data_IF_763947330097
#
_entry.id   IF_763947330097
#
_cell.length_a   1.000
_cell.length_b   1.000
_cell.length_c   1.000
_cell.angle_alpha   90.00
_cell.angle_beta   90.00
_cell.angle_gamma   90.00
#
_symmetry.space_group_name_H-M   'P 1'
#
loop_
_entity.id
_entity.type
_entity.pdbx_description
1 polymer ?
#
# COMPACT_ATOMS: atom_id res chain seq x y z
N UNK A 1 -10.41 -18.06 8.02
CA UNK A 1 -9.02 -18.40 8.07
C UNK A 1 -8.57 -17.98 9.37
N UNK A 2 -7.95 -18.69 10.18
CA UNK A 2 -7.47 -18.10 11.43
C UNK A 2 -6.00 -17.74 11.20
N UNK A 3 -5.59 -17.49 10.35
CA UNK A 3 -4.02 -17.04 10.23
C UNK A 3 -3.50 -15.81 10.17
N UNK A 4 -4.52 -15.03 10.07
CA UNK A 4 -3.65 -13.53 9.52
C UNK A 4 -4.80 -12.98 10.42
N UNK A 5 -3.94 -11.89 11.22
CA UNK A 5 -4.40 -11.22 12.64
C UNK A 5 -4.78 -10.04 11.98
N UNK A 6 -4.13 -9.31 10.90
CA UNK A 6 -4.42 -8.06 10.25
C UNK A 6 -4.50 -8.60 8.76
N UNK A 7 -5.88 -8.12 9.10
CA UNK A 7 -6.92 -8.45 7.33
C UNK A 7 -7.11 -7.26 6.94
N UNK A 8 -6.21 -6.17 6.11
CA UNK A 8 -6.05 -4.70 5.85
C UNK A 8 -6.32 -4.87 3.77
N UNK A 9 -7.25 -3.75 4.10
CA UNK A 9 -7.20 -3.00 2.81
C UNK A 9 -6.50 -1.40 2.99
N UNK A 10 -5.62 -1.17 1.95
CA UNK A 10 -5.03 0.72 1.84
C UNK A 10 -6.59 1.24 1.46
N UNK A 11 -6.29 3.04 1.88
CA UNK A 11 -6.96 3.73 1.49
C UNK A 11 -6.80 5.16 1.23
N UNK A 12 -6.60 5.65 0.39
CA UNK A 12 -5.84 7.04 0.08
C UNK A 12 -7.13 8.12 0.30
N UNK A 13 -6.40 9.12 1.17
CA UNK A 13 -7.40 9.91 1.95
C UNK A 13 -7.36 11.51 1.27
N UNK A 14 -6.57 11.61 0.58
CA UNK A 14 -5.94 12.76 -0.25
C UNK A 14 -7.44 13.20 -0.92
N UNK A 15 -8.31 14.34 -1.12
CA UNK A 15 -9.41 14.61 -2.13
C UNK A 15 -10.57 14.34 -2.07
N UNK A 16 -10.42 12.98 -0.88
CA UNK A 16 -12.03 12.50 -0.92
C UNK A 16 -12.75 13.09 0.73
N UNK A 17 -13.82 13.34 -0.10
CA UNK A 17 -15.12 14.15 0.81
C UNK A 17 -14.98 13.60 2.00
N UNK A 18 -14.98 13.92 3.10
CA UNK A 18 -15.43 13.57 4.77
C UNK A 18 -16.22 11.95 4.58
N UNK A 19 -17.65 12.51 3.92
CA UNK A 19 -19.21 11.60 3.64
C UNK A 19 -18.57 10.36 3.19
N UNK A 20 -17.81 10.39 2.26
CA UNK A 20 -17.05 9.81 0.89
C UNK A 20 -16.33 8.66 2.45
N UNK A 21 -14.93 8.74 2.77
CA UNK A 21 -14.23 8.42 3.71
C UNK A 21 -15.40 7.55 4.55
N UNK A 22 -15.94 8.14 5.65
CA UNK A 22 -17.21 7.37 6.16
C UNK A 22 -17.76 6.49 5.45
N UNK A 23 -18.53 6.64 4.71
CA UNK A 23 -19.07 5.38 4.02
C UNK A 23 -18.40 4.31 3.29
N UNK A 24 -17.10 4.66 3.10
CA UNK A 24 -16.39 3.62 2.55
C UNK A 24 -15.66 2.81 3.07
N UNK A 25 -15.04 3.37 4.85
CA UNK A 25 -14.82 2.45 5.81
C UNK A 25 -15.96 1.95 6.36
N UNK A 26 -17.33 1.80 6.32
CA UNK A 26 -18.89 1.17 6.73
C UNK A 26 -18.69 0.20 5.66
N UNK A 27 -18.38 -0.03 4.45
CA UNK A 27 -17.96 -0.89 3.17
C UNK A 27 -16.63 -1.78 3.50
N UNK A 28 -16.37 -1.32 4.15
CA UNK A 28 -14.34 -1.92 4.36
C UNK A 28 -14.70 -2.96 5.55
N UNK A 29 -15.34 -2.43 6.50
CA UNK A 29 -15.68 -3.04 7.71
C UNK A 29 -16.37 -4.06 7.51
N UNK A 30 -17.89 -3.85 7.02
CA UNK A 30 -19.10 -4.47 7.43
C UNK A 30 -19.35 -5.88 6.04
N UNK A 31 -18.34 -5.04 4.77
CA UNK A 31 -18.81 -5.69 3.58
C UNK A 31 -17.76 -6.35 3.22
N UNK A 32 -16.65 -6.00 3.30
CA UNK A 32 -15.00 -6.25 2.82
C UNK A 32 -14.52 -6.67 4.12
N UNK A 33 -14.68 -7.10 5.67
CA UNK A 33 -14.52 -8.01 6.24
C UNK A 33 -13.39 -7.51 6.80
N UNK A 34 -12.60 -6.55 6.80
CA UNK A 34 -10.93 -6.01 6.82
C UNK A 34 -11.56 -5.51 8.93
N UNK A 35 -10.60 -5.84 9.23
CA UNK A 35 -10.70 -5.38 10.73
C UNK A 35 -9.34 -3.70 10.89
N UNK A 36 -9.01 -4.22 9.92
CA UNK A 36 -7.59 -2.76 9.83
C UNK A 36 -7.92 -2.16 8.42
N UNK A 37 -7.22 -0.75 8.69
CA UNK A 37 -7.08 -0.12 7.65
C UNK A 37 -6.07 0.80 7.01
N UNK A 38 -5.14 0.96 6.30
CA UNK A 38 -3.76 1.69 5.93
C UNK A 38 -4.84 2.94 5.47
N UNK A 39 -4.23 3.95 6.06
CA UNK A 39 -5.02 5.44 5.61
C UNK A 39 -3.26 6.09 4.79
N UNK A 40 -3.35 6.53 3.60
CA UNK A 40 -2.27 6.85 2.89
C UNK A 40 -2.90 8.67 2.71
N UNK A 41 -2.21 9.63 3.17
CA UNK A 41 -2.88 10.76 2.83
C UNK A 41 -1.28 11.57 2.99
N UNK A 42 -1.20 12.65 1.98
CA UNK A 42 -0.01 14.06 2.34
C UNK A 42 -0.91 15.31 3.56
N UNK A 43 -1.88 15.43 3.85
CA UNK A 43 -2.54 16.46 4.47
C UNK A 43 -2.88 15.70 5.63
N UNK A 44 -1.78 15.61 7.01
CA UNK A 44 -2.07 15.44 8.21
C UNK A 44 -3.77 15.52 8.75
N UNK A 45 -3.97 16.37 8.63
CA UNK A 45 -5.39 16.72 9.03
C UNK A 45 -6.64 15.95 8.79
N UNK A 46 -6.72 15.74 7.50
CA UNK A 46 -7.26 15.26 6.44
C UNK A 46 -7.14 13.48 6.67
N UNK A 47 -5.65 13.09 6.61
CA UNK A 47 -5.45 11.70 7.26
C UNK A 47 -6.05 11.26 9.05
N UNK A 48 -5.76 12.28 10.05
CA UNK A 48 -6.14 12.34 11.08
C UNK A 48 -7.70 12.01 11.36
N UNK A 49 -8.43 13.08 10.67
CA UNK A 49 -9.77 12.92 10.14
C UNK A 49 -10.40 11.58 10.22
N UNK A 50 -9.54 11.02 8.77
CA UNK A 50 -9.98 9.58 8.25
C UNK A 50 -10.19 8.37 9.61
N UNK A 51 -8.75 8.75 9.98
CA UNK A 51 -8.04 7.93 10.86
C UNK A 51 -9.36 7.77 12.32
N UNK A 52 -9.59 8.77 12.81
CA UNK A 52 -10.91 8.98 13.65
C UNK A 52 -12.20 8.43 12.82
N UNK A 53 -12.53 8.97 11.97
CA UNK A 53 -13.78 7.93 11.42
C UNK A 53 -13.47 6.17 11.25
N UNK A 54 -12.25 5.60 11.24
CA UNK A 54 -12.20 4.41 10.78
C UNK A 54 -11.88 3.67 12.12
N UNK A 55 -11.26 4.50 13.32
CA UNK A 55 -11.81 3.33 14.76
C UNK A 55 -12.97 3.65 15.34
N UNK A 56 -13.32 4.81 15.16
CA UNK A 56 -14.98 4.64 15.18
C UNK A 56 -16.20 3.89 14.35
N UNK A 57 -15.75 3.70 13.31
CA UNK A 57 -16.15 2.38 12.90
C UNK A 57 -15.76 1.45 13.23
N UNK A 58 -14.84 0.90 14.00
CA UNK A 58 -14.15 -0.41 14.85
C UNK A 58 -13.51 -0.97 13.57
N UNK A 59 -12.65 -0.42 13.15
CA UNK A 59 -11.11 -0.22 11.86
C UNK A 59 -10.26 -0.01 13.44
N UNK A 60 -9.24 -1.03 13.31
CA UNK A 60 -8.11 -0.49 13.64
C UNK A 60 -7.15 0.12 12.16
N UNK A 61 -6.19 1.20 12.86
CA UNK A 61 -5.20 2.10 11.73
C UNK A 61 -3.84 1.91 11.71
N UNK A 62 -3.73 1.92 10.52
CA UNK A 62 -2.04 1.79 9.91
C UNK A 62 -1.83 3.18 9.17
N UNK A 63 -1.74 4.00 9.92
CA UNK A 63 -1.35 5.73 9.33
C UNK A 63 -0.06 5.49 8.88
N UNK A 64 0.03 6.07 7.48
CA UNK A 64 1.25 6.44 6.42
C UNK A 64 1.08 7.44 5.93
N UNK A 65 2.14 8.31 6.65
CA UNK A 65 2.60 9.70 5.72
C UNK A 65 2.97 9.55 3.85
N UNK A 66 2.45 9.89 3.22
CA UNK A 66 3.09 10.33 2.11
C UNK A 66 3.58 11.43 1.94
N UNK A 67 4.86 11.58 1.30
CA UNK A 67 5.55 13.01 0.86
C UNK A 67 6.12 12.42 -0.28
N UNK A 68 5.71 12.66 -1.49
CA UNK A 68 6.75 12.27 -2.38
C UNK A 68 7.73 13.55 -2.98
N UNK A 69 8.82 12.92 -3.67
CA UNK A 69 9.54 13.78 -3.92
C UNK A 69 10.25 14.73 -2.46
N UNK A 70 10.19 14.73 -1.67
CA UNK A 70 10.68 15.38 -0.52
C UNK A 70 11.52 15.36 -0.30
N UNK A 71 12.40 16.75 0.22
CA UNK A 71 13.57 16.52 0.81
C UNK A 71 13.37 15.77 2.10
N UNK A 72 14.90 15.35 3.09
CA UNK A 72 14.93 14.43 4.23
C UNK A 72 14.47 15.32 5.26
N UNK A 73 14.51 16.77 5.39
CA UNK A 73 13.76 17.98 6.46
C UNK A 73 12.62 17.73 6.03
N UNK A 74 11.75 18.02 5.17
CA UNK A 74 10.75 18.04 4.92
C UNK A 74 10.02 16.66 4.93
N UNK A 75 10.34 15.47 4.77
CA UNK A 75 9.72 14.19 5.25
C UNK A 75 10.10 13.89 6.54
N UNK A 76 10.95 14.32 7.16
CA UNK A 76 11.03 14.63 8.68
C UNK A 76 9.83 15.11 9.49
N UNK A 77 9.74 16.56 9.06
CA UNK A 77 8.75 17.70 9.75
C UNK A 77 7.21 17.34 9.70
N UNK A 78 6.92 17.03 8.08
CA UNK A 78 5.91 16.10 7.90
C UNK A 78 5.58 15.11 8.61
N UNK A 79 6.77 13.76 8.60
CA UNK A 79 6.54 12.84 9.39
C UNK A 79 6.06 13.41 11.04
N UNK A 80 7.05 14.21 11.77
CA UNK A 80 6.39 14.32 13.22
C UNK A 80 5.03 15.14 13.64
N UNK A 81 4.77 15.64 12.50
CA UNK A 81 3.11 16.29 12.57
C UNK A 81 1.84 14.97 12.14
N UNK A 82 2.02 14.14 11.93
CA UNK A 82 1.43 12.81 11.47
C UNK A 82 1.84 12.55 12.83
N UNK A 83 3.39 11.94 13.41
CA UNK A 83 3.07 11.50 14.45
C UNK A 83 2.39 11.32 15.74
N UNK A 84 2.30 12.84 15.87
CA UNK A 84 1.82 13.32 16.73
C UNK A 84 0.50 13.65 16.97
N UNK A 85 -0.13 13.79 15.50
CA UNK A 85 -1.59 12.98 15.07
C UNK A 85 -1.93 12.03 15.64
N UNK A 86 -1.44 11.14 15.46
CA UNK A 86 -1.17 9.45 15.68
C UNK A 86 -1.15 9.14 17.53
N UNK A 87 -0.28 10.06 17.97
CA UNK A 87 -0.23 9.95 19.60
C UNK A 87 -1.67 10.30 19.94
N UNK A 88 -2.26 11.27 19.45
CA UNK A 88 -3.81 11.80 20.50
C UNK A 88 -4.75 10.57 20.08
N UNK A 89 -4.24 10.07 18.52
CA UNK A 89 -5.90 8.93 18.30
C UNK A 89 -5.15 7.20 19.53
N UNK A 90 -3.90 7.38 19.33
CA UNK A 90 -3.94 6.63 20.44
C UNK A 90 -3.84 6.30 21.88
N UNK A 91 -4.27 7.56 22.60
CA UNK A 91 -4.40 7.58 23.61
C UNK A 91 -5.28 7.63 23.65
N UNK A 92 -6.28 8.36 22.95
CA UNK A 92 -8.03 7.73 22.65
C UNK A 92 -8.14 6.15 22.57
N UNK A 93 -7.24 5.76 22.05
CA UNK A 93 -7.60 4.08 21.81
C UNK A 93 -6.45 3.45 21.36
N UNK A 94 -6.02 2.83 22.70
CA UNK A 94 -4.92 1.99 22.91
C UNK A 94 -4.68 0.89 22.33
N UNK A 95 -3.66 0.80 21.83
CA UNK A 95 -3.63 -1.11 20.57
C UNK A 95 -3.81 -0.62 19.52
N UNK A 96 -4.77 0.49 19.23
CA UNK A 96 -5.23 0.35 17.76
C UNK A 96 -4.89 1.13 16.55
N UNK A 97 -3.61 1.63 17.18
CA UNK A 97 -2.85 2.67 16.13
C UNK A 97 -1.69 1.91 15.74
N UNK A 98 -1.44 1.72 14.48
CA UNK A 98 0.39 1.77 14.19
C UNK A 98 0.63 2.83 13.31
N UNK A 99 2.34 3.16 13.50
CA UNK A 99 2.53 4.72 12.55
C UNK A 99 3.43 3.76 11.44
N UNK A 100 3.31 4.23 10.23
CA UNK A 100 4.41 4.04 9.30
C UNK A 100 5.26 5.31 9.39
N UNK A 101 6.46 4.81 9.33
CA UNK A 101 7.70 6.32 9.08
C UNK A 101 7.67 6.96 7.75
N UNK A 102 7.33 6.31 6.61
CA UNK A 102 7.25 6.27 5.45
C UNK A 102 6.98 5.08 4.60
N UNK A 103 7.22 5.00 3.01
CA UNK A 103 7.25 4.60 1.91
C UNK A 103 7.83 4.37 1.23
N UNK A 104 9.05 3.53 0.58
CA UNK A 104 9.68 3.32 -0.23
C UNK A 104 10.96 4.42 -0.53
N UNK A 105 11.41 4.75 0.23
CA UNK A 105 12.18 5.49 0.41
C UNK A 105 13.51 5.60 -0.77
N UNK A 106 13.62 4.75 -1.15
CA UNK A 106 14.87 4.58 -2.32
C UNK A 106 14.08 5.27 -3.36
N UNK A 107 12.75 5.47 -3.86
CA UNK A 107 11.79 5.80 -4.58
C UNK A 107 11.14 7.32 -4.41
N UNK A 108 10.76 7.04 -3.06
CA UNK A 108 10.15 8.41 -2.92
C UNK A 108 10.71 9.71 -2.42
N UNK A 109 11.50 9.33 -1.52
CA UNK A 109 12.66 10.31 -0.86
C UNK A 109 13.50 11.11 -1.60
N UNK A 110 14.21 12.62 -1.43
CA UNK A 110 14.96 12.75 -2.88
C UNK A 110 15.93 12.98 -2.19
N UNK A 111 17.35 12.73 -3.19
CA UNK A 111 18.58 12.46 -2.70
C UNK A 111 19.00 10.84 -2.07
N UNK A 112 18.66 9.61 -2.45
CA UNK A 112 18.52 8.49 -2.38
C UNK A 112 19.35 8.05 -3.35
N UNK A 113 18.41 7.93 -4.27
CA UNK A 113 18.89 7.59 -5.56
C UNK A 113 19.04 8.89 -6.61
N UNK A 114 19.84 8.44 -7.78
CA UNK A 114 19.98 10.19 -8.47
C UNK A 114 18.60 9.83 -9.24
N UNK A 115 18.30 11.21 -9.47
CA UNK A 115 16.70 11.73 -10.39
C UNK A 115 15.53 12.57 -9.21
N UNK A 116 15.45 13.47 -9.77
CA UNK A 116 14.37 14.50 -9.43
C UNK A 116 12.99 14.27 -9.09
N UNK A 117 12.56 13.60 -9.75
CA UNK A 117 11.27 13.03 -9.62
C UNK A 117 11.12 11.14 -9.62
N UNK A 118 10.24 10.82 -8.93
CA UNK A 118 9.95 9.43 -8.53
C UNK A 118 10.08 8.67 -9.48
N UNK A 119 9.39 9.42 -11.12
CA UNK A 119 10.04 8.07 -12.16
C UNK A 119 10.82 7.95 -12.75
N UNK A 120 12.03 9.35 -12.70
CA UNK A 120 13.14 8.89 -12.98
C UNK A 120 14.00 7.79 -12.24
N UNK A 121 13.98 7.95 -10.37
CA UNK A 121 14.61 7.00 -10.00
C UNK A 121 13.99 5.62 -10.24
N UNK A 122 12.94 5.71 -10.56
CA UNK A 122 12.39 4.09 -10.56
C UNK A 122 12.90 3.97 -11.59
N UNK A 123 13.14 4.54 -12.88
CA UNK A 123 14.03 3.86 -14.14
C UNK A 123 15.44 3.97 -13.78
N UNK A 124 15.80 4.44 -12.92
CA UNK A 124 17.33 4.12 -12.56
C UNK A 124 17.41 2.53 -11.59
N UNK A 125 16.46 2.80 -10.74
CA UNK A 125 16.22 1.63 -9.62
C UNK A 125 16.19 0.23 -10.70
N UNK A 126 15.48 0.25 -11.67
CA UNK A 126 15.06 -0.92 -12.57
C UNK A 126 16.32 -1.41 -13.49
N UNK A 127 17.02 -0.29 -14.37
CA UNK A 127 17.85 -0.67 -15.03
C UNK A 127 19.59 -0.90 -14.30
N UNK A 128 19.85 0.15 -13.39
CA UNK A 128 21.35 0.26 -12.57
C UNK A 128 21.13 0.22 -11.18
N UNK A 129 20.10 -0.68 -10.66
CA UNK A 129 20.14 -0.92 -8.76
C UNK A 129 21.47 -1.56 -8.54
N UNK A 130 21.98 -2.47 -9.16
CA UNK A 130 23.21 -3.46 -8.83
C UNK A 130 24.11 -2.30 -8.53
N UNK A 131 24.11 -1.55 -9.04
CA UNK A 131 26.04 0.00 -9.32
C UNK A 131 25.03 0.77 -7.93
N UNK A 132 23.83 0.80 -7.33
CA UNK A 132 22.87 1.46 -6.20
C UNK A 132 22.93 1.19 -5.17
N UNK A 133 22.82 -0.10 -4.93
CA UNK A 133 22.66 -0.73 -4.14
C UNK A 133 23.30 -0.80 -2.37
N UNK A 134 24.29 -0.39 -2.79
CA UNK A 134 25.30 0.03 -1.25
C UNK A 134 25.03 1.33 -0.48
N UNK A 135 24.57 2.47 -2.26
CA UNK A 135 24.36 3.76 -2.02
C UNK A 135 22.68 3.33 -1.08
N UNK A 136 22.05 3.31 -1.83
CA UNK A 136 20.69 2.72 -1.81
C UNK A 136 20.90 2.39 -0.23
N UNK A 137 21.02 1.11 -0.11
CA UNK A 137 21.27 0.51 1.50
C UNK A 137 22.05 1.72 2.96
N UNK A 138 22.94 2.54 2.49
CA UNK A 138 23.54 3.21 3.60
C UNK A 138 22.38 4.12 3.50
N UNK A 139 22.03 5.02 2.59
CA UNK A 139 20.79 6.24 2.85
C UNK A 139 20.03 6.21 3.13
N UNK A 140 18.78 5.06 2.75
CA UNK A 140 17.74 4.20 3.23
C UNK A 140 17.78 4.30 4.52
N UNK A 141 18.88 3.66 5.25
CA UNK A 141 18.75 2.98 6.56
C UNK A 141 19.27 4.59 7.42
N UNK A 142 20.19 5.46 6.80
CA UNK A 142 20.40 7.06 7.54
C UNK A 142 19.19 7.64 7.65
N UNK A 143 18.27 7.53 6.69
CA UNK A 143 16.91 8.18 6.55
C UNK A 143 16.10 7.49 7.55
N UNK A 144 15.91 6.28 7.65
CA UNK A 144 15.14 5.74 8.81
C UNK A 144 15.49 5.37 10.42
N UNK A 145 16.67 5.60 10.10
CA UNK A 145 17.06 5.74 11.83
C UNK A 145 17.08 7.55 12.10
N UNK A 146 16.77 8.16 11.25
CA UNK A 146 15.96 9.83 11.54
C UNK A 146 14.86 10.04 11.77
N UNK A 147 13.95 9.04 10.50
CA UNK A 147 12.30 9.00 10.91
C UNK A 147 11.90 8.27 11.66
N UNK A 148 12.66 7.00 12.21
CA UNK A 148 12.60 6.37 13.82
C UNK A 148 12.28 7.75 15.09
N UNK A 149 14.13 8.03 14.72
CA UNK A 149 13.79 9.27 16.03
C UNK A 149 12.99 10.50 15.93
N UNK A 150 12.42 10.51 15.05
CA UNK A 150 11.23 11.30 15.14
C UNK A 150 10.04 10.99 15.50
N UNK A 151 9.42 10.14 14.87
CA UNK A 151 8.68 8.97 15.48
C UNK A 151 8.77 8.68 16.48
N UNK A 152 9.60 8.48 17.35
CA UNK A 152 9.62 7.95 18.82
C UNK A 152 9.62 9.28 19.35
N UNK A 153 9.92 10.39 19.06
CA UNK A 153 9.90 11.45 19.59
C UNK A 153 8.20 11.83 20.27
N UNK A 154 7.34 11.72 19.18
CA UNK A 154 5.91 12.29 19.44
C UNK A 154 5.28 11.46 19.33
N UNK A 155 5.62 9.71 19.22
CA UNK A 155 4.53 8.75 19.25
C UNK A 155 4.96 7.49 19.78
N UNK A 156 4.01 7.08 20.83
CA UNK A 156 4.77 5.86 21.98
C UNK A 156 4.27 4.02 21.49
N UNK A 157 3.28 4.38 20.35
CA UNK A 157 2.88 3.01 19.93
C UNK A 157 3.85 2.58 18.74
N UNK A 158 3.43 1.34 18.50
CA UNK A 158 3.99 0.19 17.30
C UNK A 158 4.23 1.36 16.02
N UNK A 159 5.54 0.96 15.44
CA UNK A 159 6.34 1.81 14.49
C UNK A 159 6.86 0.84 13.78
N UNK A 160 6.29 0.87 12.36
CA UNK A 160 7.15 0.30 10.78
C UNK A 160 7.67 1.07 9.62
N UNK A 161 7.81 0.50 9.39
CA UNK A 161 8.04 0.96 7.59
C UNK A 161 7.91 0.13 6.21
N UNK A 162 7.03 1.00 5.09
CA UNK A 162 6.59 0.15 4.02
C UNK A 162 7.91 -0.18 2.89
N UNK A 163 8.43 -1.03 3.69
CA UNK A 163 10.04 -1.13 2.56
C UNK A 163 9.58 -1.80 0.97
N UNK A 164 10.18 -1.47 0.04
CA UNK A 164 10.61 -1.61 -1.38
C UNK A 164 10.85 -3.29 -1.80
N UNK A 165 10.63 -3.92 -1.88
CA UNK A 165 11.41 -5.75 -1.95
C UNK A 165 12.75 -5.46 -2.35
N UNK A 166 13.25 -4.48 -3.02
CA UNK A 166 14.68 -4.43 -3.08
C UNK A 166 15.48 -3.72 -1.86
N UNK A 167 14.63 -2.90 -0.53
CA UNK A 167 15.18 -2.23 0.51
C UNK A 167 16.17 -3.09 1.30
N UNK A 168 17.35 -3.08 1.59
CA UNK A 168 17.58 -4.04 2.34
C UNK A 168 17.78 -2.74 3.93
N UNK A 169 16.49 -3.59 5.09
CA UNK A 169 16.61 -2.35 6.22
C UNK A 169 17.08 -2.92 7.57
N UNK A 170 17.32 -2.24 8.36
CA UNK A 170 17.94 -2.38 9.61
C UNK A 170 16.68 -2.36 10.45
N UNK A 171 15.90 -3.62 11.01
CA UNK A 171 14.83 -3.65 11.26
C UNK A 171 14.48 -3.74 12.78
N UNK A 172 16.20 -4.08 13.40
CA UNK A 172 16.52 -3.94 15.18
C UNK A 172 15.67 -2.84 16.31
N UNK A 173 15.58 -1.67 15.30
CA UNK A 173 14.43 -0.79 16.36
C UNK A 173 12.99 -0.26 16.36
N UNK A 174 12.43 -1.25 14.97
CA UNK A 174 11.00 -1.33 14.36
C UNK A 174 10.62 -2.53 15.19
N UNK A 175 9.21 -2.43 15.51
CA UNK A 175 8.26 -3.66 16.06
C UNK A 175 8.01 -4.39 15.16
N UNK A 176 7.45 -4.14 13.80
CA UNK A 176 6.87 -4.69 12.99
C UNK A 176 7.92 -4.35 11.46
N UNK A 177 8.27 -5.56 10.76
CA UNK A 177 8.69 -5.79 9.74
C UNK A 177 7.55 -5.28 8.38
N UNK A 178 7.52 -4.63 7.52
CA UNK A 178 6.90 -3.91 6.80
C UNK A 178 7.40 -3.90 5.38
N UNK A 179 6.70 -4.76 4.38
CA UNK A 179 7.42 -4.52 3.22
C UNK A 179 6.27 -4.64 1.80
N UNK A 180 6.12 -3.85 0.92
CA UNK A 180 5.74 -3.99 -0.29
C UNK A 180 6.15 -4.80 -0.96
N UNK A 181 5.52 -6.27 -0.98
CA UNK A 181 5.75 -7.24 -1.61
C UNK A 181 4.56 -7.94 -2.64
N UNK A 182 5.17 -7.22 -4.08
CA UNK A 182 4.60 -7.92 -5.35
C UNK A 182 5.11 -9.11 -5.46
N UNK A 183 4.15 -9.90 -6.33
CA UNK A 183 4.37 -10.98 -7.41
C UNK A 183 4.50 -10.30 -8.62
N UNK A 184 5.62 -10.73 -9.11
CA UNK A 184 5.66 -10.68 -10.47
C UNK A 184 6.53 -11.75 -11.10
N UNK A 185 6.13 -11.86 -12.81
CA UNK A 185 6.55 -13.12 -13.82
C UNK A 185 5.71 -14.73 -13.19
N UNK A 186 6.77 -15.87 -13.64
CA UNK A 186 5.68 -16.37 -13.38
C UNK A 186 6.46 -17.42 -12.66
N UNK A 187 8.06 -16.87 -11.70
CA UNK A 187 8.56 -17.60 -10.75
C UNK A 187 7.43 -17.67 -8.96
N UNK A 188 6.36 -18.59 -9.46
CA UNK A 188 5.76 -18.30 -8.17
C UNK A 188 6.26 -19.30 -7.18
N UNK A 189 7.10 -20.24 -7.50
CA UNK A 189 7.96 -20.73 -6.01
C UNK A 189 8.41 -20.09 -5.65
N UNK A 190 9.40 -19.11 -6.24
CA UNK A 190 10.55 -18.25 -5.94
C UNK A 190 9.86 -17.00 -4.55
N UNK A 191 8.42 -16.94 -5.61
CA UNK A 191 7.99 -15.47 -4.49
C UNK A 191 7.58 -16.43 -2.88
N UNK A 192 6.78 -17.30 -3.11
CA UNK A 192 6.34 -18.24 -1.87
C UNK A 192 8.17 -18.52 -1.31
N UNK A 193 9.11 -19.00 -1.72
CA UNK A 193 10.32 -19.41 -0.70
C UNK A 193 10.88 -17.27 -0.23
N UNK A 194 10.31 -16.75 -0.86
CA UNK A 194 10.87 -15.39 -0.34
C UNK A 194 10.07 -15.07 0.48
N UNK A 195 8.58 -15.35 0.83
CA UNK A 195 7.99 -15.16 1.88
C UNK A 195 7.67 -15.48 2.79
N UNK A 196 8.06 -17.21 2.88
CA UNK A 196 8.54 -18.09 3.93
C UNK A 196 9.23 -17.41 4.83
N UNK A 197 10.59 -17.74 3.86
CA UNK A 197 11.75 -16.53 4.34
C UNK A 197 11.97 -15.62 5.26
N UNK A 198 11.12 -14.49 4.98
CA UNK A 198 10.95 -13.30 5.11
C UNK A 198 10.43 -13.09 6.76
N UNK A 199 9.67 -14.36 7.11
CA UNK A 199 8.48 -14.70 8.38
C UNK A 199 9.05 -15.17 9.10
N UNK A 200 10.57 -16.76 8.44
CA UNK A 200 11.19 -17.26 9.37
C UNK A 200 12.28 -16.33 10.07
N UNK A 201 12.69 -15.22 9.00
CA UNK A 201 14.19 -14.64 9.68
C UNK A 201 13.36 -13.01 10.15
N UNK A 202 12.28 -12.40 10.30
CA UNK A 202 12.10 -11.94 11.02
C UNK A 202 12.46 -11.24 12.14
N UNK A 203 12.04 -12.68 13.08
CA UNK A 203 12.13 -12.43 14.18
C UNK A 203 11.21 -11.48 14.92
N UNK A 204 10.29 -10.86 14.53
CA UNK A 204 9.18 -9.92 14.83
C UNK A 204 7.94 -10.28 13.84
N UNK A 205 6.67 -9.84 14.36
CA UNK A 205 5.32 -9.95 12.91
C UNK A 205 6.01 -9.18 11.70
N UNK A 206 5.27 -10.03 10.72
CA UNK A 206 5.79 -9.38 9.45
C UNK A 206 4.31 -8.70 8.82
N UNK A 207 4.08 -8.05 8.18
CA UNK A 207 2.96 -7.25 7.68
C UNK A 207 3.41 -7.03 6.02
N UNK A 208 2.72 -7.57 4.98
CA UNK A 208 2.96 -7.13 3.86
C UNK A 208 2.06 -5.92 3.76
N UNK A 209 2.64 -4.72 3.63
CA UNK A 209 2.12 -3.47 3.55
C UNK A 209 1.70 -3.52 2.21
N UNK A 210 1.87 -3.74 1.11
CA UNK A 210 1.31 -3.62 -0.19
C UNK A 210 1.44 -4.91 -1.28
N UNK A 211 0.09 -5.45 -1.69
CA UNK A 211 0.26 -6.56 -3.15
C UNK A 211 -0.95 -5.77 -3.51
N UNK A 212 -0.99 -6.79 -5.08
CA UNK A 212 -2.07 -6.62 -5.77
C UNK A 212 -1.86 -6.20 -7.53
N UNK A 213 -2.42 -6.96 -8.47
CA UNK A 213 -2.66 -6.42 -9.74
C UNK A 213 -3.76 -5.84 -10.32
N UNK A 214 -3.55 -4.83 -11.69
CA UNK A 214 -4.96 -4.50 -12.15
C UNK A 214 -5.54 -5.54 -12.74
N UNK A 215 -6.87 -5.11 -13.31
CA UNK A 215 -8.00 -6.36 -14.11
C UNK A 215 -7.90 -5.71 -15.14
N UNK A 216 -6.77 -6.95 -15.73
CA UNK A 216 -6.47 -6.64 -17.13
C UNK A 216 -6.03 -8.47 -17.64
N UNK A 217 -5.79 -9.04 -18.51
CA UNK A 217 -4.93 -10.44 -18.80
C UNK A 217 -3.54 -10.27 -18.89
N UNK A 218 -3.04 -10.83 -18.61
CA UNK A 218 -2.01 -10.92 -18.08
C UNK A 218 -1.35 -9.89 -16.71
N UNK A 219 -1.98 -9.17 -15.90
CA UNK A 219 -1.86 -8.38 -15.06
C UNK A 219 -1.27 -9.28 -13.74
N UNK A 220 -1.19 -10.47 -13.47
CA UNK A 220 -1.24 -11.27 -12.41
C UNK A 220 0.69 -11.15 -12.29
N UNK A 221 1.39 -11.57 -13.60
CA UNK A 221 2.48 -11.37 -14.05
C UNK A 221 3.45 -10.40 -14.12
N UNK A 222 2.25 -9.17 -14.33
CA UNK A 222 3.19 -7.71 -14.08
C UNK A 222 3.01 -6.98 -13.24
N UNK A 223 2.25 -7.88 -11.81
CA UNK A 223 2.03 -7.08 -10.49
C UNK A 223 2.39 -5.88 -10.06
N UNK A 224 3.13 -5.06 -9.83
CA UNK A 224 2.79 -3.77 -9.93
C UNK A 224 3.36 -3.16 -11.38
N UNK A 225 3.61 -3.46 -11.98
CA UNK A 225 4.23 -2.82 -13.41
C UNK A 225 2.68 -2.89 -14.18
N UNK A 226 1.51 -3.07 -13.58
CA UNK A 226 -0.09 -3.08 -14.62
C UNK A 226 -0.58 -2.04 -15.15
N UNK A 227 0.05 -0.69 -14.33
CA UNK A 227 -0.15 0.13 -15.05
C UNK A 227 0.58 0.69 -16.18
N UNK A 228 1.86 -0.38 -16.23
CA UNK A 228 2.60 0.08 -17.89
C UNK A 228 1.60 0.00 -19.31
N UNK A 229 0.74 -0.70 -19.38
CA UNK A 229 -0.74 -0.75 -19.98
C UNK A 229 -1.25 0.82 -20.74
N UNK A 230 -0.85 1.55 -20.13
CA UNK A 230 -1.32 3.29 -20.11
C UNK A 230 -0.27 3.63 -20.83
N UNK A 231 -0.23 4.27 -21.89
CA UNK A 231 0.24 5.75 -22.20
C UNK A 231 -0.18 6.41 -21.96
N UNK A 232 0.89 7.01 -20.75
CA UNK A 232 0.88 8.24 -19.73
C UNK A 232 1.49 9.43 -20.44
N UNK A 233 1.69 9.55 -21.83
CA UNK A 233 2.30 10.44 -22.91
C UNK A 233 1.12 10.89 -23.99
N UNK A 234 -0.14 10.08 -23.84
CA UNK A 234 -1.34 10.55 -24.06
C UNK A 234 -1.72 11.55 -23.94
N UNK A 235 -2.64 12.24 -24.19
CA UNK A 235 -3.27 13.96 -23.22
C UNK A 235 -4.89 13.47 -23.92
N UNK A 236 -5.78 12.85 -23.30
CA UNK A 236 -5.96 12.45 -22.05
C UNK A 236 -5.07 11.11 -22.36
N UNK A 237 -4.12 10.26 -20.52
CA UNK A 237 -3.67 8.99 -20.61
C UNK A 237 -4.40 8.03 -21.30
N UNK A 238 -3.88 6.90 -22.41
CA UNK A 238 -5.06 6.24 -22.54
C UNK A 238 -4.03 4.65 -22.29
N UNK A 239 -4.95 3.72 -22.27
CA UNK A 239 -4.62 2.43 -22.59
C UNK A 239 -4.65 1.75 -23.91
N UNK A 240 -3.45 1.27 -23.90
CA UNK A 240 -2.56 0.86 -25.24
C UNK A 240 -3.43 -0.31 -25.98
N UNK A 241 -2.92 -0.36 -27.32
CA UNK A 241 -4.13 -1.17 -27.82
C UNK A 241 -3.55 -3.05 -27.71
N UNK A 242 -5.25 -3.48 -27.78
CA UNK A 242 -4.53 -5.08 -27.57
C UNK A 242 -4.38 -5.55 -25.49
N UNK A 243 -5.06 -4.49 -25.08
CA UNK A 243 -5.06 -4.94 -23.46
C UNK A 243 -6.57 -5.36 -23.44
N UNK A 244 -6.91 -6.43 -22.57
CA UNK A 244 -8.39 -6.88 -22.26
C UNK A 244 -8.78 -6.88 -20.95
N UNK A 245 -10.00 -6.26 -20.99
CA UNK A 245 -10.25 -6.16 -18.79
C UNK A 245 -10.31 -7.74 -18.33
N UNK A 246 -9.95 -7.36 -17.09
CA UNK A 246 -10.13 -9.53 -16.81
C UNK A 246 -10.35 -9.24 -15.10
N UNK A 247 -11.24 -8.66 -14.84
CA UNK A 247 -11.17 -8.80 -12.98
C UNK A 247 -11.08 -10.29 -12.57
N UNK A 248 -11.08 -11.54 -12.95
CA UNK A 248 -11.11 -12.62 -12.70
C UNK A 248 -9.12 -12.67 -12.53
N UNK A 249 -8.81 -12.08 -13.40
CA UNK A 249 -7.06 -12.65 -13.16
C UNK A 249 -6.89 -11.34 -11.96
N UNK A 250 -7.58 -10.03 -11.46
CA UNK A 250 -7.00 -9.42 -10.35
C UNK A 250 -7.47 -10.39 -9.35
N UNK A 251 -8.56 -11.19 -8.74
CA UNK A 251 -9.45 -12.34 -7.92
C UNK A 251 -8.72 -13.03 -7.77
N UNK A 252 -8.24 -13.60 -8.71
CA UNK A 252 -7.46 -15.08 -8.63
C UNK A 252 -5.67 -14.86 -7.99
N UNK A 253 -5.70 -13.59 -8.71
CA UNK A 253 -4.27 -13.52 -7.93
C UNK A 253 -4.41 -12.82 -6.39
N UNK A 254 -5.12 -11.81 -6.18
CA UNK A 254 -5.32 -11.35 -4.55
C UNK A 254 -5.78 -12.96 -3.72
N UNK A 255 -6.57 -13.80 -4.26
CA UNK A 255 -6.89 -14.84 -3.62
C UNK A 255 -5.73 -15.94 -3.47
N UNK A 256 -4.85 -16.33 -4.28
CA UNK A 256 -3.75 -16.80 -4.30
C UNK A 256 -2.65 -16.52 -3.04
N UNK A 257 -2.22 -15.26 -2.87
CA UNK A 257 -1.59 -14.36 -2.54
C UNK A 257 -1.70 -14.32 -0.86
N UNK A 258 -3.28 -13.93 -0.81
CA UNK A 258 -4.19 -14.31 0.81
C UNK A 258 -3.94 -15.57 1.23
N UNK A 259 -4.25 -16.75 0.43
CA UNK A 259 -4.07 -17.66 0.73
C UNK A 259 -2.71 -18.57 1.57
N UNK A 260 -1.58 -17.97 0.43
CA UNK A 260 -0.43 -18.31 0.74
C UNK A 260 0.16 -17.15 1.89
N UNK A 261 -0.61 -16.17 2.32
CA UNK A 261 0.53 -15.23 3.48
C UNK A 261 -0.48 -16.02 4.73
N UNK A 262 -1.60 -16.44 4.67
CA UNK A 262 -2.09 -17.04 5.52
C UNK A 262 -1.38 -18.13 6.44
N UNK A 263 -0.88 -19.15 5.26
CA UNK A 263 -0.12 -20.52 4.94
C UNK A 263 1.23 -20.17 5.60
N UNK A 264 1.70 -19.39 5.12
CA UNK A 264 3.09 -18.72 5.32
C UNK A 264 3.25 -18.16 6.61
N UNK A 265 2.13 -17.93 7.84
CA UNK A 265 2.20 -17.49 8.86
C UNK A 265 2.65 -15.95 9.04
N UNK A 266 2.46 -14.99 7.63
CA UNK A 266 2.31 -13.36 7.93
C UNK A 266 1.47 -12.87 8.80
N UNK A 267 1.26 -12.55 9.72
CA UNK A 267 1.05 -11.77 10.78
C UNK A 267 -0.45 -10.64 9.94
N UNK A 268 0.41 -9.91 8.86
CA UNK A 268 -0.50 -8.68 8.32
C UNK A 268 -0.56 -8.53 7.01
N UNK A 269 -1.68 -8.33 6.13
CA UNK A 269 -1.55 -7.95 5.01
C UNK A 269 -2.85 -6.68 4.56
N UNK A 270 -2.17 -6.06 3.76
CA UNK A 270 -2.82 -4.82 3.22
C UNK A 270 -3.13 -4.96 1.42
N UNK A 271 -4.44 -5.20 1.03
CA UNK A 271 -4.61 -5.47 -0.26
C UNK A 271 -4.41 -3.53 -0.75
N UNK A 272 -3.45 -3.25 -1.88
CA UNK A 272 -3.41 -2.22 -2.27
C UNK A 272 -4.17 -2.65 -3.47
N UNK A 273 -5.71 -1.63 -3.41
CA UNK A 273 -6.23 -0.75 -2.83
C UNK A 273 -7.56 -0.77 -2.89
N UNK A 274 -8.17 0.27 -2.00
CA UNK A 274 -9.69 -0.08 -2.04
C UNK A 274 -10.30 0.51 -2.78
N UNK A 275 -10.00 1.69 -3.48
CA UNK A 275 -10.38 2.65 -4.66
C UNK A 275 -9.30 3.76 -5.04
N UNK A 276 -9.28 3.39 -6.85
CA UNK A 276 -8.60 4.72 -7.25
C UNK A 276 -9.38 5.51 -8.36
N UNK A 277 -9.70 6.67 -7.59
CA UNK A 277 -10.64 7.41 -8.62
C UNK A 277 -10.44 8.19 -9.90
N UNK A 278 -8.73 8.33 -9.97
CA UNK A 278 -7.65 8.67 -10.78
C UNK A 278 -7.69 7.77 -11.81
N UNK A 279 -8.24 6.49 -11.66
CA UNK A 279 -8.20 5.28 -12.98
C UNK A 279 -9.40 4.90 -12.84
N UNK A 280 -10.74 5.92 -13.32
CA UNK A 280 -11.86 5.98 -14.08
C UNK A 280 -12.32 4.87 -14.98
N UNK A 281 -13.40 3.88 -15.03
CA UNK A 281 -13.61 2.82 -15.47
C UNK A 281 -14.37 3.63 -16.40
N UNK A 282 -14.40 2.84 -17.85
CA UNK A 282 -14.74 3.54 -19.33
C UNK A 282 -15.10 2.54 -19.90
N UNK A 283 -16.49 2.33 -20.38
CA UNK A 283 -17.29 1.49 -21.54
C UNK A 283 -15.93 1.00 -23.29
N UNK A 284 -15.67 2.00 -23.28
CA UNK A 284 -14.28 2.10 -24.57
C UNK A 284 -13.17 1.54 -23.75
N UNK A 285 -12.97 0.55 -24.38
CA UNK A 285 -10.94 -0.10 -23.45
C UNK A 285 -9.87 0.60 -23.60
N UNK A 286 -9.80 2.01 -24.49
CA UNK A 286 -8.83 2.39 -24.50
C UNK A 286 -8.60 3.91 -23.60
N UNK A 287 -9.82 3.78 -22.98
CA UNK A 287 -10.23 4.86 -21.68
C UNK A 287 -10.38 4.03 -20.89
N UNK A 288 -10.33 2.72 -20.50
CA UNK A 288 -10.87 2.12 -19.12
C UNK A 288 -9.64 2.25 -18.22
N UNK A 289 -9.06 3.34 -17.80
CA UNK A 289 -7.57 3.00 -16.97
C UNK A 289 -7.79 2.26 -15.35
N UNK A 290 -9.20 1.64 -15.21
CA UNK A 290 -9.01 1.02 -14.20
C UNK A 290 -8.88 -0.29 -14.44
N UNK A 291 -8.73 -0.49 -15.57
CA UNK A 291 -7.97 -1.81 -15.56
C UNK A 291 -6.34 -1.95 -15.48
N UNK A 292 -6.32 -1.05 -15.53
CA UNK A 292 -4.27 -0.79 -15.13
C UNK A 292 -4.50 -0.84 -13.20
N UNK A 293 -5.86 0.07 -12.84
CA UNK A 293 -5.59 -0.06 -11.78
C UNK A 293 -5.68 -0.59 -10.48
N UNK A 294 -5.80 -0.88 -9.14
CA UNK A 294 -5.58 -1.73 -8.42
C UNK A 294 -6.69 -1.75 -7.27
N UNK A 295 -7.49 -0.96 -7.36
CA UNK A 295 -8.64 -0.74 -7.27
C UNK A 295 -9.89 -1.97 -6.79
N UNK A 296 -10.38 -2.13 -5.73
CA UNK A 296 -11.15 -3.28 -5.29
C UNK A 296 -12.89 -3.01 -6.18
N UNK A 297 -13.14 -1.46 -6.25
CA UNK A 297 -13.84 -0.69 -6.79
C UNK A 297 -13.40 0.20 -7.46
N UNK A 298 -14.44 0.19 -8.81
CA UNK A 298 -14.21 0.74 -10.19
C UNK A 298 -15.23 2.05 -9.98
N UNK A 299 -14.64 3.11 -10.69
CA UNK A 299 -15.34 4.52 -10.39
C UNK A 299 -15.79 4.96 -11.85
N UNK A 300 -16.98 5.27 -12.24
CA UNK A 300 -17.30 6.00 -12.83
C UNK A 300 -18.17 7.21 -12.55
N UNK A 301 -18.22 8.32 -13.76
CA UNK A 301 -18.96 9.71 -13.54
C UNK A 301 -20.40 9.39 -12.78
N UNK A 302 -20.95 8.12 -13.26
CA UNK A 302 -22.81 7.78 -12.66
C UNK A 302 -22.28 7.24 -11.15
N UNK A 303 -21.69 6.55 -11.09
CA UNK A 303 -21.20 5.96 -9.86
C UNK A 303 -19.84 6.04 -9.35
N UNK A 304 -19.80 7.53 -8.73
CA UNK A 304 -18.80 8.16 -8.00
C UNK A 304 -18.63 7.24 -6.72
N UNK A 305 -19.67 6.49 -5.87
CA UNK A 305 -19.49 5.63 -5.11
C UNK A 305 -18.52 4.46 -5.57
N UNK A 306 -18.48 4.42 -6.35
CA UNK A 306 -17.64 2.97 -7.07
C UNK A 306 -18.61 1.66 -7.03
N UNK A 307 -18.38 0.70 -7.86
CA UNK A 307 -18.78 -0.51 -8.14
C UNK A 307 -18.23 -1.62 -8.30
N UNK A 308 -18.29 -2.82 -7.39
CA UNK A 308 -17.66 -3.52 -6.94
C UNK A 308 -17.16 -4.66 -7.89
N UNK A 309 -16.04 -5.00 -7.96
CA UNK A 309 -15.25 -5.94 -8.63
C UNK A 309 -15.19 -7.04 -8.42
N UNK A 310 -14.83 -8.03 -9.22
CA UNK A 310 -14.97 -9.69 -8.43
C UNK A 310 -13.92 -9.60 -7.91
N UNK A 311 -12.85 -9.05 -7.91
CA UNK A 311 -11.82 -8.71 -6.54
C UNK A 311 -12.25 -8.53 -5.06
N UNK A 312 -13.36 -7.62 -5.14
CA UNK A 312 -13.99 -7.22 -4.14
C UNK A 312 -14.61 -8.50 -3.02
N UNK A 313 -15.53 -9.28 -4.14
CA UNK A 313 -15.95 -10.74 -3.56
C UNK A 313 -14.80 -11.26 -3.09
N UNK A 314 -13.78 -11.82 -3.69
CA UNK A 314 -12.97 -12.85 -3.49
C UNK A 314 -12.17 -12.23 -2.08
N UNK A 315 -11.84 -11.06 -2.07
CA UNK A 315 -11.36 -10.99 -1.19
C UNK A 315 -11.85 -10.87 0.75
N UNK A 316 -13.43 -10.44 0.40
CA UNK A 316 -14.03 -10.48 1.25
C UNK A 316 -14.94 -11.95 1.52
N UNK A 317 -14.93 -13.05 0.66
CA UNK A 317 -15.25 -13.74 1.01
C UNK A 317 -13.97 -14.67 1.84
N UNK A 318 -12.61 -14.58 2.34
CA UNK A 318 -11.44 -14.19 2.61
C UNK A 318 -11.20 -13.87 3.74
N UNK A 319 -11.42 -12.46 3.85
CA UNK A 319 -11.68 -12.45 5.00
C UNK A 319 -12.82 -12.35 6.07
N UNK A 320 -13.93 -13.02 5.45
CA UNK A 320 -14.95 -13.15 6.50
C UNK A 320 -14.53 -14.06 7.67
N UNK A 321 -15.23 -14.13 8.99
CA UNK A 321 -14.81 -14.76 10.06
C UNK A 321 -15.25 -15.98 9.54
N UNK A 322 -14.48 -17.03 10.28
CA UNK A 322 -14.94 -18.19 9.83
C UNK A 322 -16.23 -19.00 10.88
#
# INVERSE_FOLDING_TARGET
MDGIAVRGVSYFTDGMAPDRVRADLAVIRDDLHCNTVMLIGTDPQGQAGAARQALRAGLDVHVRPSLEDGRRADVLAHLATVAALAEELRAEHPGRVTLLVGSEFSLTSRGIVPGRWVFLRLQVILRLRRLFDRRITRRVNALLADALATARREFAGPVTYAAAFWERVDWSAFDVVGVNLYRLGTDHDGYERRVRALVREAGKPVVVTEFGCGAHAGADRRGPGSFLIVNWFASPPRVREGHVRDEGVQAAYLAELLDLYAEAGVHGCFVFTYVMPDFPHHADPRQDLDMAGFGLVKVTPEAPRGIRKEAFAEVASRYAPG
#
